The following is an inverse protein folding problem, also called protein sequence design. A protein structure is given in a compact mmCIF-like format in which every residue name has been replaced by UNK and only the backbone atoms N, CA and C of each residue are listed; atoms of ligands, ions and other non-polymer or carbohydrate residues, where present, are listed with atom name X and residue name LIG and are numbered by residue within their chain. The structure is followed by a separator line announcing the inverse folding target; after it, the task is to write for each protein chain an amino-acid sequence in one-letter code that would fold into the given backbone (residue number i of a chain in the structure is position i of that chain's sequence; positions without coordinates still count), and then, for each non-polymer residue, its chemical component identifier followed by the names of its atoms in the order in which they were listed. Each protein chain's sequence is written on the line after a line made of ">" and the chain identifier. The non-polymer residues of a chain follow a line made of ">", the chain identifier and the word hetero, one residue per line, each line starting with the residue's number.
data_IF_844169568968
#
_entry.id   IF_844169568968
#
_cell.length_a   1.000
_cell.length_b   1.000
_cell.length_c   1.000
_cell.angle_alpha   90.00
_cell.angle_beta   90.00
_cell.angle_gamma   90.00
#
_symmetry.space_group_name_H-M   'P 1'
#
loop_
_entity.id
_entity.type
_entity.pdbx_description
1 polymer ?
#
# COMPACT_ATOMS: atom_id res chain seq x y z
N UNK A 1 -4.00 -25.93 22.49
CA UNK A 1 -5.11 -25.24 21.60
C UNK A 1 -4.35 -23.76 21.87
N UNK A 2 -4.18 -23.28 20.41
CA UNK A 2 -3.36 -21.69 20.23
C UNK A 2 -4.62 -20.72 20.78
N UNK A 3 -3.76 -19.82 21.40
CA UNK A 3 -4.16 -18.76 22.13
C UNK A 3 -3.68 -17.19 21.64
N UNK A 4 -2.96 -17.78 21.54
CA UNK A 4 -1.55 -15.91 20.95
C UNK A 4 -0.94 -16.12 19.81
N UNK A 5 -1.31 -15.53 18.78
CA UNK A 5 -0.50 -15.49 17.62
C UNK A 5 0.50 -14.32 17.30
N UNK A 6 1.43 -14.36 16.85
CA UNK A 6 2.34 -13.03 16.77
C UNK A 6 3.02 -13.87 14.76
N UNK A 7 2.14 -12.59 13.81
CA UNK A 7 2.61 -12.12 12.93
C UNK A 7 3.69 -11.57 12.67
N UNK A 8 4.85 -11.80 12.03
CA UNK A 8 5.96 -11.32 11.80
C UNK A 8 6.11 -10.55 10.54
N UNK A 9 5.48 -9.39 9.86
CA UNK A 9 5.74 -8.77 8.77
C UNK A 9 6.94 -7.77 8.91
N UNK A 10 8.15 -7.94 8.83
CA UNK A 10 8.89 -6.67 9.05
C UNK A 10 10.01 -6.14 7.73
N UNK A 11 8.46 -6.13 6.60
CA UNK A 11 9.01 -5.66 5.45
C UNK A 11 8.60 -3.90 5.39
N UNK A 12 7.91 -3.54 3.57
CA UNK A 12 7.04 -2.21 3.26
C UNK A 12 6.05 -1.88 3.78
N UNK A 13 5.45 -0.84 3.17
CA UNK A 13 3.82 -0.81 3.74
C UNK A 13 3.06 -2.03 2.05
N UNK A 14 3.52 -1.95 1.28
CA UNK A 14 3.05 -2.64 0.46
C UNK A 14 2.92 -4.17 0.74
N UNK A 15 3.66 -4.61 1.49
CA UNK A 15 4.11 -5.89 1.94
C UNK A 15 3.09 -5.88 2.96
N UNK A 16 2.92 -5.23 3.80
CA UNK A 16 2.23 -5.30 5.34
C UNK A 16 0.77 -5.56 4.47
N UNK A 17 0.39 -4.57 3.70
CA UNK A 17 -1.17 -4.61 3.42
C UNK A 17 -1.52 -5.91 2.33
N UNK A 18 -0.65 -6.34 1.65
CA UNK A 18 -0.89 -7.54 1.58
C UNK A 18 -0.96 -8.81 2.27
N UNK A 19 -0.61 -8.22 3.36
CA UNK A 19 -0.70 -9.57 4.75
C UNK A 19 -2.03 -9.78 5.51
N UNK A 20 -2.70 -8.64 4.87
CA UNK A 20 -4.01 -8.24 5.73
C UNK A 20 -5.29 -9.27 5.66
N UNK A 21 -5.69 -9.98 4.00
CA UNK A 21 -6.21 -10.75 4.06
C UNK A 21 -5.57 -12.35 5.00
N UNK A 22 -4.63 -12.68 5.13
CA UNK A 22 -4.31 -13.88 5.76
C UNK A 22 -4.56 -13.08 7.24
N UNK A 23 -4.78 -11.82 7.84
CA UNK A 23 -4.95 -11.80 9.30
C UNK A 23 -6.08 -11.78 9.14
N UNK A 24 -7.18 -11.60 8.41
CA UNK A 24 -8.22 -11.79 8.29
C UNK A 24 -9.07 -13.36 8.38
N UNK A 25 -8.12 -13.94 7.83
CA UNK A 25 -8.41 -15.78 7.58
C UNK A 25 -8.01 -16.27 9.32
N UNK A 26 -6.88 -15.94 9.99
CA UNK A 26 -6.69 -16.40 10.99
C UNK A 26 -7.63 -15.83 12.34
N UNK A 27 -8.13 -14.87 12.21
CA UNK A 27 -8.95 -14.22 12.91
C UNK A 27 -10.46 -15.04 13.05
N UNK A 28 -10.74 -15.46 11.46
CA UNK A 28 -11.84 -16.67 11.34
C UNK A 28 -11.76 -17.95 12.18
N UNK A 29 -10.04 -18.24 11.96
CA UNK A 29 -9.91 -18.97 12.38
C UNK A 29 -9.72 -19.80 13.54
N UNK A 30 -9.38 -18.31 14.24
CA UNK A 30 -8.80 -18.46 15.86
C UNK A 30 -9.78 -17.17 16.48
N UNK A 31 -11.04 -17.17 16.60
CA UNK A 31 -11.95 -16.04 17.22
C UNK A 31 -11.50 -15.12 17.83
N UNK A 32 -10.85 -16.27 19.50
CA UNK A 32 -10.55 -15.75 20.59
C UNK A 32 -8.91 -15.87 20.84
N UNK A 33 -8.14 -15.53 19.73
CA UNK A 33 -6.62 -16.02 20.21
C UNK A 33 -6.65 -13.90 20.23
N UNK A 34 -5.44 -14.10 21.12
CA UNK A 34 -4.77 -12.59 21.02
C UNK A 34 -3.98 -13.21 19.76
N UNK A 35 -4.53 -12.23 18.53
CA UNK A 35 -3.90 -11.81 17.29
C UNK A 35 -2.79 -10.65 17.11
N UNK A 36 -1.41 -10.51 17.48
CA UNK A 36 -0.18 -9.11 16.71
C UNK A 36 0.31 -9.92 15.77
N UNK A 37 0.63 -8.63 15.49
CA UNK A 37 1.63 -8.23 14.43
C UNK A 37 2.81 -7.28 14.57
N UNK A 38 3.79 -7.83 14.54
CA UNK A 38 5.17 -7.02 14.78
C UNK A 38 5.61 -6.39 12.93
N UNK A 39 5.73 -5.26 13.48
CA UNK A 39 5.89 -4.55 11.82
C UNK A 39 7.13 -3.56 11.97
N UNK A 40 7.37 -3.42 10.71
CA UNK A 40 8.64 -1.54 11.44
C UNK A 40 7.94 -0.75 11.51
N UNK A 41 8.33 0.56 12.30
CA UNK A 41 7.10 1.43 12.85
C UNK A 41 7.07 2.28 11.54
N UNK A 42 7.54 2.49 10.54
CA UNK A 42 7.38 3.28 9.35
C UNK A 42 5.89 2.89 9.21
N UNK A 43 5.42 1.37 9.16
CA UNK A 43 4.51 0.88 8.29
C UNK A 43 3.00 0.74 9.73
N UNK A 44 3.50 1.18 10.69
CA UNK A 44 2.79 1.26 11.72
C UNK A 44 0.96 1.48 11.69
N UNK A 45 1.04 2.55 10.96
CA UNK A 45 -0.30 2.96 10.37
C UNK A 45 -1.17 2.69 9.61
N UNK A 46 -0.34 1.84 8.59
CA UNK A 46 -1.18 0.34 7.44
C UNK A 46 -2.03 -0.64 8.08
N UNK A 47 -2.16 -0.59 9.38
CA UNK A 47 -2.38 -2.03 10.78
C UNK A 47 -3.02 -1.73 12.16
N UNK A 48 -2.85 -0.46 12.30
CA UNK A 48 -2.82 0.09 13.59
C UNK A 48 -4.88 0.51 14.06
N UNK A 49 -5.06 0.42 13.28
CA UNK A 49 -6.55 -0.20 12.83
C UNK A 49 -7.35 -0.69 12.25
N UNK A 50 -6.54 -2.12 12.09
CA UNK A 50 -7.07 -3.06 11.55
C UNK A 50 -8.38 -4.28 12.75
N UNK A 51 -9.33 -4.52 12.49
CA UNK A 51 -10.08 -4.92 13.20
C UNK A 51 -9.44 -6.41 13.66
N UNK A 52 -9.09 -7.23 12.52
CA UNK A 52 -8.55 -8.36 13.00
C UNK A 52 -7.36 -8.94 13.79
N UNK A 53 -6.86 -7.46 14.22
CA UNK A 53 -6.03 -7.48 15.15
C UNK A 53 -6.13 -7.72 16.65
N UNK A 54 -5.62 -7.93 17.61
CA UNK A 54 -5.53 -7.50 18.62
C UNK A 54 -4.26 -6.44 19.43
N UNK A 55 -3.18 -6.67 19.11
CA UNK A 55 -2.21 -5.86 18.94
C UNK A 55 -0.99 -5.32 17.90
N UNK A 56 -0.69 -4.36 17.59
CA UNK A 56 0.35 -3.89 17.26
C UNK A 56 1.54 -3.65 17.40
N UNK A 57 2.71 -4.14 17.14
CA UNK A 57 4.30 -4.48 17.42
C UNK A 57 4.63 -3.53 16.61
N UNK A 58 5.70 -3.15 17.58
CA UNK A 58 6.27 -2.45 16.53
C UNK A 58 8.17 -2.50 16.78
N UNK A 59 8.73 -2.11 15.61
CA UNK A 59 10.35 -2.15 16.24
C UNK A 59 11.31 -0.94 15.36
N UNK A 60 12.18 -1.12 15.76
CA UNK A 60 13.01 0.49 14.61
C UNK A 60 14.34 -0.97 14.15
N UNK A 61 14.24 -0.62 12.91
CA UNK A 61 15.41 -1.61 12.16
C UNK A 61 16.70 -0.75 12.32
N UNK A 62 17.81 -1.41 12.38
CA UNK A 62 19.04 -1.39 12.91
C UNK A 62 19.77 -0.51 12.09
N UNK A 63 19.32 -0.33 10.54
CA UNK A 63 20.01 0.52 9.72
C UNK A 63 19.49 1.52 9.53
N UNK A 64 18.15 2.08 10.19
CA UNK A 64 17.19 3.33 10.10
C UNK A 64 17.94 4.14 11.80
N UNK A 65 18.89 3.58 12.14
CA UNK A 65 19.41 4.17 13.63
C UNK A 65 20.18 5.28 13.18
N UNK A 66 20.73 6.17 14.11
CA UNK A 66 21.54 6.72 13.76
C UNK A 66 23.35 6.11 13.84
N UNK A 67 24.51 6.23 13.54
CA UNK A 67 25.68 5.72 14.00
C UNK A 67 26.21 6.12 14.81
N UNK A 68 26.49 5.08 15.62
CA UNK A 68 27.14 5.41 17.23
C UNK A 68 26.33 4.58 18.24
N UNK A 69 25.44 4.05 18.59
CA UNK A 69 24.75 3.73 19.58
C UNK A 69 25.08 2.22 19.38
N UNK A 70 26.23 1.63 19.71
CA UNK A 70 26.16 -0.20 19.32
C UNK A 70 25.17 -0.86 20.72
N UNK A 71 25.99 -0.23 21.86
CA UNK A 71 25.39 -0.47 23.30
C UNK A 71 23.76 -0.27 23.56
N UNK A 72 23.50 0.63 23.43
CA UNK A 72 22.37 1.26 22.90
C UNK A 72 21.44 0.34 22.26
N UNK A 73 21.89 0.06 21.01
CA UNK A 73 20.47 -0.54 19.92
C UNK A 73 20.86 -2.34 20.38
N UNK A 74 21.99 -2.76 21.12
CA UNK A 74 21.73 -4.03 21.48
C UNK A 74 20.65 -4.15 22.84
N UNK A 75 20.61 -3.14 23.60
CA UNK A 75 19.66 -2.70 24.83
C UNK A 75 18.39 -2.68 24.38
N UNK A 76 18.21 -2.11 23.11
CA UNK A 76 16.76 -2.23 22.81
C UNK A 76 16.36 -2.93 22.47
N UNK A 77 17.46 -3.87 21.54
CA UNK A 77 16.84 -5.34 20.69
C UNK A 77 16.58 -6.24 22.21
N UNK A 78 17.34 -6.34 22.91
CA UNK A 78 16.85 -6.77 24.20
C UNK A 78 15.93 -6.76 24.36
N UNK A 79 15.46 -5.57 25.02
CA UNK A 79 14.24 -5.06 25.43
C UNK A 79 12.55 -5.44 24.76
N UNK A 80 13.05 -5.55 23.22
CA UNK A 80 11.81 -6.01 22.69
C UNK A 80 11.94 -7.31 22.09
N UNK A 81 12.91 -8.37 22.73
CA UNK A 81 13.29 -9.86 22.71
C UNK A 81 12.30 -9.92 24.05
N UNK A 82 12.71 -9.55 24.99
CA UNK A 82 12.12 -9.48 26.40
C UNK A 82 10.65 -9.30 26.24
N UNK A 83 10.05 -8.23 25.75
CA UNK A 83 8.68 -8.41 25.33
C UNK A 83 7.91 -8.94 24.99
N UNK A 84 8.49 -9.39 23.92
CA UNK A 84 8.02 -10.87 22.63
C UNK A 84 7.93 -11.73 23.76
N UNK A 85 8.98 -12.23 24.36
CA UNK A 85 8.95 -13.81 24.97
C UNK A 85 7.69 -13.12 25.76
N UNK A 86 7.65 -12.31 27.00
CA UNK A 86 6.83 -12.03 27.70
C UNK A 86 5.70 -11.89 27.58
N UNK A 87 5.03 -12.07 26.61
CA UNK A 87 3.84 -12.23 25.50
C UNK A 87 3.27 -13.74 25.27
N UNK A 88 4.45 -14.66 25.75
CA UNK A 88 4.06 -16.05 25.39
C UNK A 88 3.65 -16.78 24.42
N UNK A 89 3.39 -16.12 22.99
CA UNK A 89 2.82 -16.60 21.86
C UNK A 89 2.85 -18.05 21.93
N UNK A 90 2.10 -18.97 21.30
CA UNK A 90 1.70 -20.13 20.73
C UNK A 90 2.07 -20.44 19.71
N UNK A 91 2.10 -19.32 18.57
CA UNK A 91 2.49 -19.82 17.33
C UNK A 91 2.68 -18.34 16.99
N UNK A 92 3.90 -18.10 15.89
CA UNK A 92 4.77 -17.13 15.29
C UNK A 92 4.62 -17.51 13.65
N UNK A 93 4.66 -16.64 13.23
CA UNK A 93 4.36 -17.19 11.63
C UNK A 93 5.33 -15.86 11.35
N UNK A 94 6.25 -16.45 10.49
CA UNK A 94 7.50 -15.38 9.35
C UNK A 94 6.84 -14.98 8.47
N UNK A 95 5.95 -14.57 7.89
CA UNK A 95 4.80 -14.28 6.92
C UNK A 95 5.76 -13.40 5.72
N UNK A 96 6.80 -13.82 4.95
CA UNK A 96 6.77 -13.56 4.06
C UNK A 96 7.94 -14.52 3.10
N UNK A 97 7.48 -14.44 1.92
CA UNK A 97 8.14 -14.87 0.66
C UNK A 97 9.28 -14.83 -0.06
N UNK A 98 10.39 -15.55 -0.71
CA UNK A 98 10.45 -16.48 0.06
C UNK A 98 10.71 -16.25 1.44
N UNK A 99 11.68 -17.55 1.51
CA UNK A 99 12.63 -17.24 3.04
C UNK A 99 13.20 -15.96 3.37
N UNK A 100 12.88 -15.69 4.60
CA UNK A 100 13.06 -14.71 5.33
C UNK A 100 14.47 -14.80 6.35
N UNK A 101 15.48 -14.61 6.66
CA UNK A 101 16.36 -14.71 7.89
C UNK A 101 15.80 -13.64 8.75
N UNK A 102 15.28 -12.30 8.68
CA UNK A 102 15.12 -11.94 9.41
C UNK A 102 13.80 -11.97 9.99
N UNK A 103 12.80 -12.43 9.19
CA UNK A 103 11.37 -12.29 9.53
C UNK A 103 11.52 -13.70 10.55
N UNK A 104 11.86 -14.91 9.81
CA UNK A 104 12.20 -16.35 10.43
C UNK A 104 13.05 -16.18 11.98
N UNK A 105 13.85 -14.94 12.02
CA UNK A 105 15.06 -14.63 13.75
C UNK A 105 14.04 -13.97 14.25
N UNK A 106 13.45 -13.03 14.03
CA UNK A 106 12.06 -12.53 14.92
C UNK A 106 11.37 -13.52 15.55
N UNK A 107 10.34 -14.62 14.58
CA UNK A 107 9.55 -15.13 14.97
C UNK A 107 10.34 -16.22 15.88
N UNK A 108 11.44 -16.95 15.87
CA UNK A 108 12.58 -17.72 16.65
C UNK A 108 12.58 -16.68 18.08
N UNK A 109 13.25 -15.41 17.87
CA UNK A 109 13.35 -14.63 18.69
C UNK A 109 12.15 -14.58 19.96
N UNK A 110 11.08 -14.10 19.41
CA UNK A 110 9.39 -14.44 20.50
C UNK A 110 9.43 -15.64 21.32
N UNK A 111 10.22 -16.52 20.85
CA UNK A 111 10.37 -18.21 21.52
C UNK A 111 9.17 -18.83 21.92
N UNK A 112 8.17 -18.54 20.53
CA UNK A 112 7.17 -19.40 19.88
C UNK A 112 7.54 -20.77 20.03
N UNK A 113 6.73 -22.20 20.77
CA UNK A 113 7.35 -23.67 20.29
C UNK A 113 6.78 -23.37 18.88
N UNK A 114 5.66 -23.09 17.88
CA UNK A 114 5.71 -23.32 16.62
C UNK A 114 5.74 -21.96 15.85
N UNK A 115 6.47 -22.38 14.86
CA UNK A 115 7.34 -21.60 14.27
C UNK A 115 6.86 -21.43 12.65
N UNK A 116 5.95 -20.82 12.05
CA UNK A 116 5.14 -21.35 10.49
C UNK A 116 6.16 -20.73 9.80
N UNK A 117 6.60 -20.86 8.52
CA UNK A 117 6.78 -19.58 7.69
C UNK A 117 7.69 -20.51 6.08
N UNK A 118 7.98 -19.89 5.11
CA UNK A 118 8.21 -20.39 4.32
C UNK A 118 9.97 -21.27 4.49
N UNK A 119 9.96 -22.18 4.35
CA UNK A 119 10.98 -22.71 4.67
C UNK A 119 12.13 -22.89 3.60
N UNK A 120 13.32 -22.92 4.28
CA UNK A 120 14.30 -22.25 2.79
C UNK A 120 15.00 -24.44 2.95
N UNK A 121 15.82 -24.70 1.44
CA UNK A 121 16.49 -26.14 1.80
C UNK A 121 16.84 -26.33 2.64
N UNK A 122 16.96 -27.56 3.52
CA UNK A 122 17.30 -28.65 4.17
C UNK A 122 18.78 -28.10 5.19
N UNK A 123 19.59 -28.23 3.67
CA UNK A 123 20.84 -27.83 4.22
C UNK A 123 21.67 -26.33 4.83
N UNK A 124 20.44 -25.27 4.85
CA UNK A 124 20.16 -23.65 4.89
C UNK A 124 20.51 -23.81 6.44
N UNK A 125 21.51 -22.70 6.95
CA UNK A 125 22.26 -22.77 8.12
C UNK A 125 21.06 -22.37 9.20
N UNK A 126 20.23 -20.74 8.31
CA UNK A 126 18.89 -20.52 9.13
C UNK A 126 17.81 -21.80 9.34
N UNK A 127 17.59 -23.02 8.51
CA UNK A 127 16.40 -23.06 8.80
C UNK A 127 15.60 -23.70 9.77
N UNK A 128 16.29 -23.93 11.31
CA UNK A 128 16.16 -24.64 12.64
C UNK A 128 15.50 -23.26 12.99
N UNK A 129 15.48 -21.85 12.48
CA UNK A 129 14.36 -20.52 13.02
C UNK A 129 13.26 -21.40 12.70
N UNK A 130 13.00 -22.13 11.84
CA UNK A 130 11.30 -22.48 12.20
C UNK A 130 11.43 -23.71 11.74
N UNK A 131 9.65 -24.23 12.36
CA UNK A 131 9.77 -25.82 12.78
C UNK A 131 8.25 -26.11 11.68
N UNK A 132 7.61 -25.43 11.25
CA UNK A 132 6.40 -25.53 10.34
C UNK A 132 6.30 -24.75 9.25
N UNK A 133 5.80 -25.30 8.01
CA UNK A 133 5.66 -24.19 6.58
C UNK A 133 5.79 -25.60 5.65
N UNK A 134 6.25 -24.62 4.72
CA UNK A 134 6.26 -25.59 3.08
C UNK A 134 7.71 -24.76 2.46
N UNK A 135 8.01 -25.23 1.59
CA UNK A 135 9.30 -24.86 0.26
C UNK A 135 8.36 -23.94 -0.24
N UNK A 136 9.31 -22.93 -1.03
CA UNK A 136 8.64 -21.75 -2.08
C UNK A 136 8.08 -23.27 -3.54
N UNK A 137 7.38 -23.42 -3.91
CA UNK A 137 7.54 -24.07 -5.24
C UNK A 137 7.85 -22.47 -6.57
N UNK A 138 7.99 -23.55 -7.82
CA UNK A 138 8.69 -22.72 -8.35
C UNK A 138 7.74 -21.76 -9.37
N UNK A 139 5.68 -21.74 -8.90
CA UNK A 139 5.27 -20.79 -9.39
C UNK A 139 5.04 -19.45 -8.83
N UNK A 140 5.57 -18.84 -9.99
CA UNK A 140 5.43 -17.05 -9.39
C UNK A 140 3.89 -17.15 -9.49
N UNK A 141 3.62 -16.52 -7.84
CA UNK A 141 2.61 -16.25 -7.19
C UNK A 141 1.90 -14.90 -6.62
N UNK A 142 1.04 -14.08 -6.49
CA UNK A 142 0.77 -12.75 -5.84
C UNK A 142 1.41 -12.70 -4.47
N UNK A 143 1.35 -11.72 -3.72
CA UNK A 143 1.84 -11.95 -2.71
C UNK A 143 1.07 -12.04 -1.46
N UNK A 144 -0.36 -11.42 -1.67
CA UNK A 144 -1.64 -12.20 -1.18
C UNK A 144 -1.48 -13.76 -0.92
N UNK A 145 -1.64 -13.98 -2.54
CA UNK A 145 -1.74 -15.43 -2.56
C UNK A 145 -0.49 -16.42 -1.63
N UNK A 146 0.73 -16.11 -1.50
CA UNK A 146 1.96 -16.21 -0.79
C UNK A 146 1.40 -16.29 0.74
N UNK A 147 0.68 -15.40 1.21
CA UNK A 147 0.47 -14.69 2.29
C UNK A 147 -0.56 -16.42 2.59
N UNK A 148 -1.61 -16.09 1.86
CA UNK A 148 -2.88 -17.15 2.13
C UNK A 148 -2.24 -18.25 1.69
N UNK A 149 -1.54 -19.00 1.22
CA UNK A 149 -1.32 -20.30 0.89
C UNK A 149 -0.05 -20.58 1.87
N UNK A 150 0.52 -20.06 2.33
CA UNK A 150 1.10 -20.22 3.66
C UNK A 150 0.21 -20.75 4.82
N UNK A 151 -0.88 -20.37 5.01
CA UNK A 151 -1.72 -20.53 6.32
C UNK A 151 -2.75 -21.69 5.57
N UNK A 152 -3.34 -22.18 4.54
CA UNK A 152 -3.47 -23.03 3.70
C UNK A 152 -2.50 -24.36 4.13
N UNK A 153 -1.24 -24.09 4.13
CA UNK A 153 -0.34 -25.35 4.79
C UNK A 153 -0.51 -26.04 5.84
N UNK A 154 -1.45 -25.37 7.12
CA UNK A 154 -1.73 -25.88 8.15
C UNK A 154 -2.88 -25.68 8.42
N UNK A 155 -3.62 -25.75 7.40
CA UNK A 155 -5.36 -26.33 7.01
C UNK A 155 -6.56 -24.88 7.49
N UNK A 156 -5.36 -23.77 7.16
CA UNK A 156 -6.72 -22.30 7.40
C UNK A 156 -6.94 -22.17 6.70
N UNK A 157 -8.03 -22.02 5.79
CA UNK A 157 -8.60 -21.61 4.57
C UNK A 157 -8.66 -20.23 4.37
N UNK A 158 -8.72 -19.63 2.97
CA UNK A 158 -8.43 -18.12 2.52
C UNK A 158 -9.92 -17.89 3.11
N UNK A 159 -10.02 -16.26 3.78
CA UNK A 159 -10.84 -15.47 4.00
C UNK A 159 -11.34 -14.28 2.87
N UNK A 160 -10.64 -14.47 1.82
CA UNK A 160 -10.65 -13.51 0.38
C UNK A 160 -9.34 -12.82 0.52
N UNK A 161 -9.07 -12.43 -0.49
CA UNK A 161 -7.92 -11.16 -1.00
C UNK A 161 -8.09 -10.06 -0.75
N UNK A 162 -9.19 -9.05 -0.56
CA UNK A 162 -9.74 -7.84 -0.16
C UNK A 162 -8.73 -7.16 0.48
N UNK A 163 -7.75 -6.88 0.72
CA UNK A 163 -6.88 -5.80 1.49
C UNK A 163 -7.67 -5.24 2.26
N UNK A 164 -7.54 -4.60 3.48
CA UNK A 164 -8.25 -3.71 4.77
C UNK A 164 -7.00 -2.67 5.17
N UNK A 165 -7.66 -1.53 4.86
CA UNK A 165 -7.19 -0.67 5.95
C UNK A 165 -8.19 1.19 6.12
N UNK A 166 -7.92 1.04 7.56
CA UNK A 166 -9.09 1.73 8.43
C UNK A 166 -7.58 3.57 8.00
N UNK A 167 -8.32 4.68 7.42
CA UNK A 167 -7.42 6.02 8.14
C UNK A 167 -7.93 6.42 9.62
N UNK A 168 -6.71 6.78 9.91
CA UNK A 168 -6.78 7.71 10.91
C UNK A 168 -7.83 8.82 10.99
N UNK A 169 -8.71 9.32 11.70
CA UNK A 169 -10.17 10.27 11.57
C UNK A 169 -9.12 11.35 12.27
N UNK A 170 -8.53 11.70 12.95
CA UNK A 170 -7.72 12.75 13.18
C UNK A 170 -6.66 13.29 12.32
N UNK A 171 -6.07 12.33 11.66
CA UNK A 171 -5.27 12.83 10.49
C UNK A 171 -5.93 13.05 8.97
N UNK A 172 -7.40 12.51 8.69
CA UNK A 172 -8.86 12.81 7.86
C UNK A 172 -9.11 14.24 8.45
N UNK A 173 -9.45 14.75 9.58
CA UNK A 173 -9.54 15.84 9.75
C UNK A 173 -8.95 16.67 9.26
N UNK A 174 -7.50 16.70 9.94
CA UNK A 174 -6.19 17.86 9.70
C UNK A 174 -6.06 17.75 8.36
N UNK A 175 -6.06 16.74 7.06
CA UNK A 175 -6.42 16.94 5.98
C UNK A 175 -7.08 17.64 5.18
N UNK A 176 -8.46 17.28 5.80
CA UNK A 176 -9.61 18.05 5.38
C UNK A 176 -9.54 19.41 5.70
N UNK A 177 -8.92 20.09 6.57
CA UNK A 177 -8.43 21.32 6.66
C UNK A 177 -8.04 22.13 6.14
N UNK A 178 -6.39 21.26 5.53
CA UNK A 178 -5.66 21.91 4.72
C UNK A 178 -6.21 22.34 3.62
N UNK A 179 -7.00 21.03 3.13
CA UNK A 179 -7.73 21.09 1.71
C UNK A 179 -8.61 22.50 1.86
N UNK A 180 -9.70 22.71 2.19
CA UNK A 180 -10.48 23.60 2.82
C UNK A 180 -9.45 25.03 2.88
N UNK A 181 -8.77 25.34 3.57
CA UNK A 181 -7.32 26.38 3.95
C UNK A 181 -6.59 26.92 2.30
N UNK A 182 -6.76 25.89 1.51
CA UNK A 182 -6.63 25.45 -0.32
C UNK A 182 -7.40 26.14 -0.83
N UNK A 183 -8.63 26.26 -0.44
CA UNK A 183 -9.59 26.84 -1.44
C UNK A 183 -10.65 25.67 -2.06
N UNK A 184 -10.19 24.49 -1.77
CA UNK A 184 -10.97 23.52 -1.81
C UNK A 184 -11.80 22.54 -0.67
N UNK A 185 -13.40 22.69 -1.00
CA UNK A 185 -13.94 22.02 -0.30
C UNK A 185 -14.10 19.79 -0.29
N UNK A 186 -13.60 20.20 1.19
CA UNK A 186 -13.34 18.66 2.04
C UNK A 186 -14.56 18.10 1.24
N UNK A 187 -14.64 16.70 0.65
CA UNK A 187 -15.18 15.58 0.30
C UNK A 187 -16.32 15.03 1.58
N UNK A 188 -17.52 14.96 1.19
CA UNK A 188 -18.33 14.85 2.45
C UNK A 188 -17.99 13.68 3.28
N UNK A 189 -17.79 13.70 4.59
CA UNK A 189 -17.34 12.59 5.19
C UNK A 189 -18.51 11.13 5.34
N UNK A 190 -18.18 9.97 4.74
CA UNK A 190 -18.93 9.00 4.24
C UNK A 190 -18.29 7.74 4.71
N UNK A 191 -18.69 6.48 5.20
CA UNK A 191 -18.26 4.76 5.00
C UNK A 191 -18.16 4.66 3.34
N UNK A 192 -16.72 4.67 3.17
CA UNK A 192 -16.97 4.44 1.58
C UNK A 192 -15.63 5.39 1.02
N UNK A 193 -14.90 5.54 -0.36
CA UNK A 193 -13.87 6.13 -1.23
C UNK A 193 -14.81 7.42 -1.06
N UNK A 194 -14.43 8.69 -0.98
CA UNK A 194 -14.64 10.17 -1.30
C UNK A 194 -16.20 10.31 -1.69
N UNK A 195 -16.83 10.79 -0.39
CA UNK A 195 -18.38 11.32 -1.09
C UNK A 195 -18.31 12.60 -2.11
N UNK A 196 -19.59 12.90 -2.28
CA UNK A 196 -19.41 13.98 -3.43
C UNK A 196 -18.92 14.99 -2.78
N UNK A 197 -18.12 16.24 -3.36
CA UNK A 197 -17.78 17.18 -3.05
C UNK A 197 -18.97 17.82 -3.60
N UNK A 198 -19.49 19.11 -2.97
CA UNK A 198 -20.73 19.66 -2.88
C UNK A 198 -19.65 20.79 -3.71
N UNK A 199 -20.05 20.96 -4.57
CA UNK A 199 -20.01 21.91 -5.76
C UNK A 199 -18.91 21.60 -6.78
N UNK A 200 -18.70 20.68 -7.07
CA UNK A 200 -18.12 19.82 -8.45
C UNK A 200 -17.11 19.20 -8.81
N UNK A 201 -15.73 19.52 -8.20
CA UNK A 201 -14.39 19.22 -8.42
C UNK A 201 -14.02 17.74 -7.43
N UNK A 202 -13.61 16.75 -8.26
CA UNK A 202 -13.09 15.62 -7.55
C UNK A 202 -12.00 16.23 -7.34
N UNK A 203 -10.91 14.89 -6.36
CA UNK A 203 -9.53 15.00 -5.92
C UNK A 203 -8.73 14.07 -6.70
N UNK A 204 -7.85 14.30 -7.05
CA UNK A 204 -6.56 13.35 -7.90
C UNK A 204 -5.57 13.55 -6.80
N UNK A 205 -5.26 12.08 -6.44
CA UNK A 205 -3.89 12.34 -5.75
C UNK A 205 -2.83 11.97 -6.53
N UNK A 206 -2.09 12.74 -7.35
CA UNK A 206 -0.71 12.15 -8.07
C UNK A 206 0.33 11.78 -7.28
N UNK A 207 0.95 10.80 -7.22
CA UNK A 207 2.19 10.50 -6.33
C UNK A 207 3.38 10.03 -7.00
N UNK A 208 4.90 10.99 -7.12
CA UNK A 208 5.60 11.33 -8.05
C UNK A 208 7.17 9.96 -7.98
N UNK A 209 7.21 9.94 -6.11
CA UNK A 209 8.07 9.55 -5.92
C UNK A 209 8.34 7.89 -6.18
N UNK A 210 9.18 7.26 -6.25
CA UNK A 210 9.80 5.82 -6.41
C UNK A 210 11.30 5.23 -6.65
N UNK A 211 11.54 5.07 -5.48
CA UNK A 211 12.89 4.51 -5.13
C UNK A 211 14.21 3.81 -6.09
N UNK A 212 12.89 2.83 -7.20
CA UNK A 212 13.60 2.28 -8.40
C UNK A 212 13.66 2.77 -9.63
N UNK A 213 14.73 3.05 -10.08
CA UNK A 213 14.65 3.50 -11.57
C UNK A 213 14.11 3.55 -12.42
N UNK A 214 13.88 1.95 -12.80
CA UNK A 214 13.00 1.63 -14.14
C UNK A 214 11.61 1.93 -13.46
N UNK A 215 11.36 2.19 -12.08
CA UNK A 215 9.88 2.32 -12.10
C UNK A 215 9.83 3.83 -12.08
N UNK A 216 10.28 4.84 -11.98
CA UNK A 216 10.21 6.25 -12.69
C UNK A 216 9.76 6.83 -13.48
N UNK A 217 9.08 7.41 -13.67
CA UNK A 217 8.49 8.58 -14.38
C UNK A 217 8.73 9.75 -14.88
N UNK A 218 8.88 10.04 -16.20
CA UNK A 218 9.34 11.66 -16.41
C UNK A 218 8.62 12.23 -15.53
N UNK A 219 9.56 13.58 -14.92
CA UNK A 219 8.57 14.82 -13.88
C UNK A 219 7.59 15.27 -15.21
N UNK A 220 8.07 15.90 -16.01
CA UNK A 220 7.56 16.84 -16.86
C UNK A 220 6.18 15.82 -17.85
N UNK A 221 6.07 13.99 -17.54
CA UNK A 221 4.96 13.65 -17.87
C UNK A 221 4.29 13.52 -16.69
N UNK A 222 4.71 13.78 -15.60
CA UNK A 222 4.05 13.74 -14.38
C UNK A 222 2.97 15.00 -14.16
N UNK A 223 3.77 16.43 -14.87
CA UNK A 223 2.96 17.60 -14.92
C UNK A 223 2.29 17.63 -16.12
N UNK A 224 2.28 17.31 -17.45
CA UNK A 224 1.60 16.67 -18.24
C UNK A 224 0.04 15.67 -17.58
N UNK A 225 0.31 14.98 -17.78
CA UNK A 225 -0.63 14.37 -17.14
C UNK A 225 -1.66 15.20 -16.11
N UNK A 226 -1.02 15.21 -15.03
CA UNK A 226 -1.72 16.30 -14.02
C UNK A 226 -2.90 17.34 -14.87
N UNK A 227 -1.89 17.97 -15.27
CA UNK A 227 -2.79 19.05 -16.20
C UNK A 227 -4.46 18.52 -17.08
N UNK A 228 -3.80 17.19 -17.71
CA UNK A 228 -4.95 16.31 -18.92
C UNK A 228 -5.80 16.06 -17.80
N UNK A 229 -5.69 15.51 -16.10
CA UNK A 229 -6.65 15.10 -15.79
C UNK A 229 -7.75 16.29 -14.96
N UNK A 230 -6.97 17.39 -14.96
CA UNK A 230 -7.67 18.54 -14.55
C UNK A 230 -8.53 18.71 -15.50
N UNK A 231 -7.88 19.24 -16.63
CA UNK A 231 -8.90 19.46 -17.66
C UNK A 231 -10.35 18.61 -18.66
N UNK A 232 -9.81 17.24 -18.36
CA UNK A 232 -10.53 15.92 -18.83
C UNK A 232 -11.50 15.81 -18.02
N UNK A 233 -11.16 15.68 -16.79
CA UNK A 233 -11.98 15.14 -15.50
C UNK A 233 -12.68 15.83 -14.40
N UNK A 234 -11.85 17.36 -14.75
CA UNK A 234 -12.77 18.56 -13.67
C UNK A 234 -11.84 18.17 -12.60
N UNK A 235 -10.99 17.02 -12.03
CA UNK A 235 -10.07 16.86 -11.04
C UNK A 235 -8.78 18.05 -10.34
N UNK A 236 -9.21 18.20 -9.02
CA UNK A 236 -8.32 18.91 -8.34
C UNK A 236 -7.06 18.25 -7.99
N UNK A 237 -5.93 18.67 -8.70
CA UNK A 237 -4.95 17.97 -8.26
C UNK A 237 -3.89 17.82 -7.04
N UNK A 238 -4.21 16.81 -5.90
CA UNK A 238 -3.33 16.61 -4.98
C UNK A 238 -2.01 15.84 -5.00
N UNK A 239 -0.73 16.94 -5.38
CA UNK A 239 0.91 16.61 -5.63
C UNK A 239 0.99 15.90 -4.42
N UNK A 240 1.67 14.25 -4.44
CA UNK A 240 1.99 13.54 -2.85
C UNK A 240 3.60 13.45 -3.34
N UNK A 241 4.32 13.06 -2.57
CA UNK A 241 5.95 12.48 -2.86
C UNK A 241 6.31 12.39 -1.47
N UNK A 242 7.30 11.52 -1.12
CA UNK A 242 8.01 11.03 -0.38
C UNK A 242 8.99 12.16 0.29
N UNK A 243 8.59 12.99 1.11
CA UNK A 243 9.43 14.17 1.90
C UNK A 243 10.90 14.32 2.59
N UNK A 244 11.16 15.30 1.98
CA UNK A 244 12.96 15.73 2.83
C UNK A 244 13.97 15.43 1.13
N UNK A 245 14.97 15.88 1.74
CA UNK A 245 15.98 16.56 0.86
C UNK A 245 16.24 14.97 0.08
N UNK A 246 16.97 15.03 -1.00
CA UNK A 246 17.57 13.75 -2.09
C UNK A 246 18.75 13.71 -1.64
N UNK A 247 19.17 14.59 -0.68
CA UNK A 247 20.80 14.11 -0.20
C UNK A 247 21.02 13.41 1.23
N UNK A 248 19.58 12.89 1.84
CA UNK A 248 19.42 12.25 2.79
C UNK A 248 19.92 10.77 2.81
N UNK A 249 21.04 10.40 3.41
CA UNK A 249 21.72 8.96 2.98
C UNK A 249 20.67 7.80 3.70
N UNK A 250 20.07 8.01 4.74
CA UNK A 250 18.83 7.19 5.49
C UNK A 250 17.33 7.16 4.95
N UNK A 251 17.01 8.17 4.42
CA UNK A 251 15.42 8.57 3.85
C UNK A 251 15.47 9.62 2.59
N UNK A 252 16.37 9.21 1.62
CA UNK A 252 16.01 10.32 0.01
C UNK A 252 14.59 10.35 0.38
N UNK A 253 14.41 11.93 0.24
CA UNK A 253 12.97 12.84 -0.28
C UNK A 253 13.37 13.31 -1.34
N UNK A 254 11.70 13.62 -1.74
CA UNK A 254 11.93 14.05 -3.52
C UNK A 254 11.06 15.55 -3.62
N UNK A 255 11.57 16.59 -2.64
CA UNK A 255 10.97 18.25 -2.02
C UNK A 255 11.30 18.75 -3.35
N UNK A 256 12.50 18.81 -4.16
CA UNK A 256 13.25 19.64 -5.14
C UNK A 256 12.28 18.79 -6.41
N UNK A 257 12.32 17.68 -6.62
CA UNK A 257 10.83 17.40 -7.68
C UNK A 257 9.71 17.10 -7.48
N UNK A 258 8.94 17.58 -6.03
CA UNK A 258 7.54 17.71 -6.32
C UNK A 258 7.88 19.37 -6.89
N UNK A 259 8.32 20.33 -6.59
CA UNK A 259 8.50 21.57 -7.06
C UNK A 259 8.77 21.54 -8.45
N UNK A 260 9.44 21.01 -8.45
CA UNK A 260 9.86 20.86 -10.52
C UNK A 260 8.41 20.41 -11.26
N UNK A 261 7.95 19.70 -10.63
CA UNK A 261 6.74 18.78 -11.30
C UNK A 261 5.61 19.85 -11.17
N UNK A 262 5.66 20.71 -10.12
CA UNK A 262 4.57 22.07 -9.96
C UNK A 262 4.95 23.13 -10.72
N UNK A 263 6.00 23.76 -11.41
CA UNK A 263 6.79 24.60 -12.03
C UNK A 263 6.47 24.29 -13.87
N UNK A 264 5.87 22.76 -13.97
CA UNK A 264 5.53 22.37 -15.49
C UNK A 264 4.39 22.38 -15.48
N UNK A 265 3.38 22.31 -14.38
CA UNK A 265 2.02 22.44 -14.25
C UNK A 265 1.39 23.54 -14.78
N UNK A 266 0.20 23.84 -15.41
CA UNK A 266 -0.65 24.68 -15.64
C UNK A 266 -1.95 24.78 -14.57
N UNK A 267 -2.08 23.65 -14.11
CA UNK A 267 -2.88 23.23 -12.63
C UNK A 267 -2.43 24.04 -11.99
N UNK A 268 -2.54 24.23 -10.85
CA UNK A 268 -2.35 24.62 -9.40
C UNK A 268 -2.13 23.58 -8.82
N UNK A 269 -1.74 22.91 -8.46
CA UNK A 269 -1.39 21.74 -7.42
C UNK A 269 -1.35 22.41 -6.02
N UNK A 270 -2.12 21.44 -5.53
CA UNK A 270 -1.96 21.44 -3.42
C UNK A 270 -0.91 20.48 -3.43
N UNK A 271 0.25 21.30 -3.04
CA UNK A 271 1.61 20.35 -2.22
C UNK A 271 0.72 19.67 -1.30
N UNK A 272 0.44 18.39 -1.25
CA UNK A 272 0.42 17.20 0.36
C UNK A 272 1.62 16.70 0.43
N UNK A 273 2.37 17.68 1.19
CA UNK A 273 3.47 17.02 2.22
C UNK A 273 3.04 16.29 3.43
N UNK A 274 3.49 14.62 3.17
CA UNK A 274 2.49 13.95 4.14
C UNK A 274 3.94 12.92 4.59
N UNK A 275 4.58 13.83 6.21
CA UNK A 275 5.78 13.26 6.41
C UNK A 275 5.54 12.19 7.27
N UNK A 276 3.81 11.67 7.76
CA UNK A 276 3.77 10.18 8.35
C UNK A 276 2.76 9.92 7.47
N UNK A 277 2.76 8.27 7.65
CA UNK A 277 1.39 7.15 6.70
C UNK A 277 0.23 7.16 6.98
N UNK A 278 0.18 7.99 8.39
CA UNK A 278 -1.18 8.33 8.50
C UNK A 278 -1.73 9.26 7.66
N UNK A 279 -0.92 10.44 7.48
CA UNK A 279 -1.75 11.20 7.03
C UNK A 279 -1.60 11.01 5.24
N UNK A 280 -0.63 10.45 4.36
CA UNK A 280 -0.66 9.93 3.24
C UNK A 280 -2.20 8.63 3.22
N UNK A 281 -2.37 8.14 4.11
CA UNK A 281 -3.54 6.78 4.10
C UNK A 281 -4.37 8.40 4.22
N UNK A 282 -4.91 8.98 5.01
CA UNK A 282 -5.66 10.01 5.45
C UNK A 282 -6.47 10.81 3.79
N UNK A 283 -5.09 10.94 3.60
CA UNK A 283 -5.23 11.96 2.29
C UNK A 283 -5.76 10.96 0.45
N UNK A 284 -4.47 9.77 0.78
CA UNK A 284 -5.62 8.89 -0.47
C UNK A 284 -7.34 8.97 -0.12
N UNK A 285 -7.40 8.46 0.96
CA UNK A 285 -9.11 7.95 1.44
C UNK A 285 -9.71 9.19 0.93
N UNK A 286 -9.35 10.48 1.20
CA UNK A 286 -10.01 11.47 0.38
C UNK A 286 -10.12 11.86 -1.14
N UNK A 287 -9.09 11.24 -1.49
CA UNK A 287 -9.22 11.08 -3.13
C UNK A 287 -10.42 10.53 -4.12
N UNK A 288 -10.68 10.86 -5.06
CA UNK A 288 -11.07 10.02 -6.28
C UNK A 288 -10.90 8.98 -7.10
N UNK A 289 -9.33 9.13 -6.89
CA UNK A 289 -8.78 9.06 -8.24
C UNK A 289 -6.72 8.67 -8.03
N UNK A 290 -6.29 8.01 -7.95
CA UNK A 290 -5.12 8.16 -7.75
C UNK A 290 -3.72 7.53 -8.98
N UNK A 291 -2.74 8.49 -9.47
CA UNK A 291 -1.83 8.05 -10.38
C UNK A 291 -0.98 8.02 -9.68
N UNK A 292 0.00 6.67 -9.49
CA UNK A 292 1.22 6.34 -9.37
C UNK A 292 2.28 5.46 -9.89
N UNK A 293 3.25 5.17 -9.74
CA UNK A 293 4.13 4.55 -10.01
C UNK A 293 3.68 3.00 -8.95
N UNK A 294 4.52 1.68 -9.48
CA UNK A 294 5.01 0.49 -8.67
C UNK A 294 5.21 1.33 -7.02
N UNK A 295 4.82 1.23 -6.39
CA UNK A 295 5.36 1.36 -4.81
C UNK A 295 3.92 0.78 -3.75
N UNK A 296 4.40 1.39 -2.35
CA UNK A 296 2.85 0.96 -1.56
C UNK A 296 2.23 1.69 -1.27
N UNK A 297 1.94 2.91 -2.18
CA UNK A 297 0.53 3.95 -2.53
C UNK A 297 -0.43 3.40 -2.94
N UNK A 298 -0.09 2.64 -4.21
CA UNK A 298 -1.29 1.63 -5.04
C UNK A 298 -1.66 0.53 -4.19
N UNK A 299 -1.11 0.03 -3.04
CA UNK A 299 -1.65 -0.86 -2.50
C UNK A 299 -2.80 -0.19 -1.26
N UNK A 300 -2.01 1.21 -0.91
CA UNK A 300 -3.32 2.13 -0.07
C UNK A 300 -4.28 2.13 -1.47
N UNK A 301 -4.54 2.53 -2.05
CA UNK A 301 -5.48 3.00 -3.30
C UNK A 301 -6.63 1.88 -3.05
N UNK A 302 -6.01 0.81 -3.03
CA UNK A 302 -6.34 -0.77 -3.92
C UNK A 302 -6.93 -1.24 -2.25
N UNK A 303 -6.33 -1.09 -0.74
CA UNK A 303 -7.14 -1.62 0.11
C UNK A 303 -8.52 -0.89 0.75
N UNK A 304 -8.46 1.04 0.00
CA UNK A 304 -9.64 1.78 0.41
C UNK A 304 -10.20 1.95 -0.81
N UNK A 305 -10.35 0.97 -2.05
CA UNK A 305 -11.07 1.25 -2.73
C UNK A 305 -11.28 2.38 -3.33
N UNK A 306 -10.23 2.96 -3.74
CA UNK A 306 -9.78 4.18 -4.99
C UNK A 306 -9.39 3.93 -6.06
N UNK A 307 -10.17 4.65 -7.44
CA UNK A 307 -10.01 3.95 -8.61
C UNK A 307 -8.56 4.77 -8.69
N UNK A 308 -7.44 3.99 -9.38
CA UNK A 308 -6.16 4.10 -9.49
C UNK A 308 -5.67 3.67 -11.27
N UNK A 309 -4.46 4.75 -11.26
CA UNK A 309 -3.54 4.26 -12.85
C UNK A 309 -2.28 4.34 -12.41
N UNK A 310 -1.66 2.73 -12.11
CA UNK A 310 -0.63 2.26 -11.87
C UNK A 310 0.74 2.03 -12.83
N UNK A 311 1.81 2.83 -13.29
CA UNK A 311 2.85 2.74 -14.05
C UNK A 311 3.60 1.94 -13.48
N UNK A 312 3.68 0.51 -14.06
CA UNK A 312 4.84 -0.84 -13.78
C UNK A 312 6.31 -0.42 -14.55
N UNK A 313 7.14 -0.40 -13.84
CA UNK A 313 8.79 -0.92 -14.37
C UNK A 313 9.10 -2.29 -14.60
N UNK A 314 10.67 -2.17 -13.92
CA UNK A 314 10.80 -3.66 -14.26
C UNK A 314 9.84 -4.79 -13.23
N UNK A 315 9.44 -4.34 -12.27
CA UNK A 315 8.36 -5.44 -11.24
C UNK A 315 7.37 -5.92 -11.60
N UNK A 316 7.38 -7.18 -11.91
CA UNK A 316 6.73 -7.77 -12.05
C UNK A 316 5.25 -7.67 -11.43
N UNK A 317 3.55 -7.35 -12.45
CA UNK A 317 2.76 -7.04 -11.51
C UNK A 317 1.62 -8.64 -10.99
N UNK A 318 2.29 -9.67 -11.89
CA UNK A 318 2.04 -11.04 -11.64
C UNK A 318 2.31 -11.18 -9.64
N UNK A 319 3.40 -10.29 -9.19
CA UNK A 319 3.77 -10.80 -7.62
C UNK A 319 2.66 -8.92 -6.73
N UNK A 320 2.81 -8.40 -7.67
CA UNK A 320 2.58 -7.26 -6.79
C UNK A 320 1.56 -6.11 -7.58
N UNK A 321 0.19 -6.88 -8.35
CA UNK A 321 -0.34 -5.87 -8.96
C UNK A 321 -1.34 -5.75 -7.86
N UNK A 322 -2.01 -4.37 -7.44
CA UNK A 322 -2.99 -4.14 -6.36
C UNK A 322 -4.54 -4.56 -6.31
N UNK A 323 -4.49 -5.37 -5.53
CA UNK A 323 -5.93 -5.97 -5.08
C UNK A 323 -7.00 -5.34 -5.50
N UNK A 324 -7.34 -4.72 -6.78
CA UNK A 324 -8.23 -3.98 -6.56
C UNK A 324 -9.16 -4.65 -8.40
N UNK A 325 -10.44 -4.51 -8.68
CA UNK A 325 -11.26 -3.91 -10.07
C UNK A 325 -10.92 -2.78 -10.79
N UNK A 326 -10.79 -2.06 -9.87
CA UNK A 326 -10.83 -0.03 -9.96
C UNK A 326 -9.26 0.17 -10.21
N UNK A 327 -8.67 -0.50 -10.68
CA UNK A 327 -7.18 -0.07 -11.37
C UNK A 327 -7.13 -0.73 -13.16
N UNK A 328 -6.44 -0.12 -13.21
CA UNK A 328 -5.64 -0.14 -14.75
C UNK A 328 -3.92 -0.14 -14.61
N UNK A 329 -3.46 -1.10 -14.97
CA UNK A 329 -1.96 -1.12 -14.52
C UNK A 329 -1.20 -0.90 -16.07
N UNK A 330 -0.53 -0.01 -16.43
CA UNK A 330 0.30 0.46 -17.70
C UNK A 330 2.44 -0.19 -17.44
N UNK A 331 2.19 -0.74 -18.77
CA UNK A 331 3.77 -1.83 -18.42
C UNK A 331 4.24 -1.00 -20.08
N UNK A 332 5.59 -0.78 -19.90
CA UNK A 332 6.42 -0.69 -21.42
C UNK A 332 7.72 -0.95 -21.17
N UNK A 333 7.67 -2.21 -21.98
CA UNK A 333 9.33 -2.94 -21.79
C UNK A 333 9.85 -3.14 -20.29
N UNK A 334 9.09 -2.88 -19.34
CA UNK A 334 10.14 -2.44 -18.44
C UNK A 334 10.54 -1.86 -17.40
N UNK A 335 10.42 -0.39 -18.41
CA UNK A 335 10.55 0.93 -17.73
C UNK A 335 9.45 1.84 -17.56
N UNK A 336 9.11 2.67 -16.96
CA UNK A 336 7.65 3.06 -16.67
C UNK A 336 7.92 4.18 -17.64
N UNK A 337 9.24 5.23 -18.00
CA UNK A 337 9.78 6.09 -18.86
C UNK A 337 9.13 6.12 -19.93
N UNK A 338 8.76 4.79 -20.49
CA UNK A 338 8.76 4.45 -22.05
C UNK A 338 6.58 4.50 -22.42
N UNK A 339 6.11 4.87 -20.73
CA UNK A 339 4.54 5.19 -20.96
C UNK A 339 4.50 6.15 -21.15
N UNK A 340 3.89 6.29 -22.55
CA UNK A 340 3.15 7.70 -22.84
C UNK A 340 2.58 8.72 -22.12
N UNK A 341 2.27 9.88 -22.07
CA UNK A 341 1.21 10.43 -21.31
C UNK A 341 -0.03 10.09 -21.52
N UNK A 342 -0.48 9.82 -23.02
CA UNK A 342 -1.76 9.80 -23.89
C UNK A 342 -2.13 8.58 -23.26
N UNK A 343 -1.62 7.10 -23.34
CA UNK A 343 -1.46 5.90 -22.75
C UNK A 343 -2.32 6.51 -21.04
N UNK A 344 -1.27 7.17 -20.52
CA UNK A 344 -2.36 7.69 -19.15
C UNK A 344 -3.15 8.09 -18.83
N UNK A 345 -3.24 9.18 -19.58
CA UNK A 345 -4.51 9.86 -19.68
C UNK A 345 -6.44 9.23 -19.81
N UNK A 346 -5.90 8.00 -21.45
CA UNK A 346 -6.48 7.24 -21.87
C UNK A 346 -7.11 6.33 -20.56
N UNK A 347 -6.19 6.08 -19.82
CA UNK A 347 -6.05 4.52 -18.99
C UNK A 347 -6.85 5.40 -17.77
N UNK A 348 -6.77 6.63 -17.31
CA UNK A 348 -7.11 7.43 -16.09
C UNK A 348 -9.04 8.17 -16.45
N UNK A 349 -8.77 8.15 -17.85
CA UNK A 349 -10.48 8.39 -18.45
C UNK A 349 -11.25 7.15 -18.46
N UNK A 350 -10.99 6.06 -19.10
CA UNK A 350 -11.51 4.68 -18.86
C UNK A 350 -11.87 4.46 -17.29
N UNK A 351 -10.63 4.52 -16.19
CA UNK A 351 -11.07 3.93 -15.15
C UNK A 351 -12.32 4.99 -14.51
N UNK A 352 -12.14 6.34 -14.62
CA UNK A 352 -12.92 6.88 -13.51
C UNK A 352 -14.09 7.20 -14.48
N UNK A 353 -14.28 6.66 -15.65
CA UNK A 353 -15.63 6.43 -16.66
C UNK A 353 -16.68 5.55 -15.74
N UNK A 354 -15.62 4.23 -15.64
CA UNK A 354 -16.08 3.13 -15.04
C UNK A 354 -16.56 3.06 -13.71
N UNK A 355 -15.35 3.54 -12.94
CA UNK A 355 -15.67 3.50 -11.68
C UNK A 355 -15.56 5.11 -10.59
N UNK A 356 -15.68 6.26 -11.35
CA UNK A 356 -16.04 7.80 -11.01
C UNK A 356 -17.13 7.57 -10.32
N UNK A 357 -16.97 8.71 -9.25
CA UNK A 357 -18.23 9.03 -8.90
C UNK A 357 -18.42 10.08 -8.91
N UNK A 358 -19.85 10.69 -8.99
CA UNK A 358 -20.49 12.00 -8.82
C UNK A 358 -21.13 12.51 -10.21
N UNK A 359 -21.59 13.13 -10.57
CA UNK A 359 -22.73 13.81 -11.22
C UNK A 359 -22.07 13.60 -13.03
N UNK A 360 -20.64 14.07 -13.03
CA UNK A 360 -20.24 14.17 -14.64
C UNK A 360 -20.04 12.82 -14.47
N UNK A 361 -19.38 12.01 -14.07
CA UNK A 361 -19.24 10.65 -14.61
C UNK A 361 -20.28 9.74 -15.09
N UNK A 362 -21.80 10.17 -14.31
CA UNK A 362 -22.35 9.28 -14.65
C UNK A 362 -23.18 9.75 -15.84
N UNK A 363 -23.12 10.85 -16.68
CA UNK A 363 -23.14 11.72 -17.71
C UNK A 363 -22.96 10.61 -19.30
N UNK A 364 -21.26 10.39 -18.61
CA UNK A 364 -20.41 9.98 -19.44
C UNK A 364 -20.89 8.22 -19.64
N UNK A 365 -21.33 7.87 -18.54
CA UNK A 365 -21.47 6.20 -18.81
C UNK A 365 -23.30 6.35 -19.72
N UNK A 366 -24.25 6.85 -19.45
CA UNK A 366 -25.35 7.33 -20.34
C UNK A 366 -24.83 7.15 -22.42
N UNK A 367 -23.92 7.63 -22.52
CA UNK A 367 -23.42 8.17 -23.56
C UNK A 367 -22.71 6.67 -24.78
N UNK A 368 -21.72 5.86 -23.57
CA UNK A 368 -21.43 4.31 -24.24
C UNK A 368 -22.65 3.66 -24.45
N UNK A 369 -23.58 3.62 -23.48
CA UNK A 369 -24.64 2.77 -23.87
C UNK A 369 -25.26 2.67 -24.81
N UNK A 370 -25.37 3.82 -25.62
CA UNK A 370 -26.11 4.49 -26.85
C UNK A 370 -25.73 3.81 -28.31
N UNK A 371 -24.88 3.07 -28.39
CA UNK A 371 -23.25 3.05 -29.58
C UNK A 371 -23.58 1.74 -30.38
N UNK A 372 -23.78 0.97 -28.94
CA UNK A 372 -24.19 -0.60 -29.39
C UNK A 372 -25.78 -0.88 -30.02
N UNK A 373 -26.12 -0.62 -29.64
CA UNK A 373 -28.18 -0.46 -29.54
C UNK A 373 -28.43 -0.60 -31.28
N UNK A 374 -27.83 -0.07 -32.15
CA UNK A 374 -28.03 0.94 -33.49
C UNK A 374 -27.20 0.19 -34.68
N UNK A 375 -26.66 -1.31 -34.56
CA UNK A 375 -26.50 -2.56 -35.41
C UNK A 375 -27.10 -3.73 -35.35
N UNK A 376 -27.86 -3.92 -36.03
CA UNK A 376 -28.90 -5.22 -35.91
C UNK A 376 -30.27 -4.80 -36.41
N UNK A 377 -30.39 -4.46 -37.18
CA UNK A 377 -31.31 -5.21 -38.33
C UNK A 377 -31.36 -3.99 -40.02
N UNK A 378 -31.33 -4.91 -41.04
CA UNK A 378 -31.07 -4.48 -42.20
C UNK A 378 -30.61 -6.03 -43.45
#
# INVERSE_FOLDING_TARGET
>A
RVRRILVVRNDNIGDVLCTTPALRALRRAFPEAHLAILVAEHCRAAVLRNPDLTEVLTYTKAKHRPRGLGLAALWDLTHAIRRLRAQRFDLAIAMRRPFSRSNAWLAYAAGAPFRLGYLPPASHPFRFFLNLGREVGAVASHEVDGCLGLLASIGIPPAGRALHLDPDPEAQAAIRRRLREAGLPPPAPGPGPAGEVAGGSGLALVHISNRRETSRWPLASFAQAADALHERLGLAILLSWSPGDSQNPLFPGDDGKAEEVARGMRARPIFLRTPELRELIAAVSLCNFVLSTDGGIMHIAAALDIPQVVLFGKTGPEHWAPVTEKGQILRSGGRADRISVDEVVAASVEVMSRWGRGKMFAAARGTTGRRTAARGEG
#
